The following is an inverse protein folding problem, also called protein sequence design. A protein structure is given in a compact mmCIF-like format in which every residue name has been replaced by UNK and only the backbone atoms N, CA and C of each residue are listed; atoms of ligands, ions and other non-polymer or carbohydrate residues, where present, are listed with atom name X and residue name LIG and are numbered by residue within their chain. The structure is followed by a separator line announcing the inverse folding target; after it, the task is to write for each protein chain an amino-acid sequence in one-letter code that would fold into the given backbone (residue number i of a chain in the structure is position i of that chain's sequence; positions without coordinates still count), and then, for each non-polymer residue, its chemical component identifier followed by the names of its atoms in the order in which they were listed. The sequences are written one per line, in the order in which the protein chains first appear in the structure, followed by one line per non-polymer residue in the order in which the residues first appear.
data_IF_931034930341
#
_entry.id   IF_931034930341
#
_cell.length_a   1.000
_cell.length_b   1.000
_cell.length_c   1.000
_cell.angle_alpha   90.00
_cell.angle_beta   90.00
_cell.angle_gamma   90.00
#
_symmetry.space_group_name_H-M   'P 1'
#
loop_
_entity.id
_entity.type
_entity.pdbx_description
1 polymer ?
#
# COMPACT_ATOMS: atom_id res chain seq x y z
N UNK A 1 -36.95 10.67 -50.26
CA UNK A 1 -36.79 9.72 -51.32
C UNK A 1 -35.12 9.89 -51.69
N UNK A 2 -34.45 9.40 -51.52
CA UNK A 2 -34.29 8.10 -51.58
C UNK A 2 -32.85 7.89 -50.45
N UNK A 3 -32.74 6.87 -49.79
CA UNK A 3 -31.31 6.13 -49.20
C UNK A 3 -30.80 5.89 -50.38
N UNK A 4 -29.28 5.92 -50.31
CA UNK A 4 -28.44 4.81 -51.00
C UNK A 4 -27.73 4.83 -50.08
N UNK A 5 -27.20 3.43 -49.97
CA UNK A 5 -26.04 2.93 -48.22
C UNK A 5 -24.71 2.83 -49.69
N UNK A 6 -23.80 2.96 -49.28
CA UNK A 6 -22.16 2.65 -49.35
C UNK A 6 -21.46 2.34 -48.46
N UNK A 7 -21.35 1.44 -47.97
CA UNK A 7 -20.10 0.99 -46.61
C UNK A 7 -18.92 0.21 -47.36
N UNK A 8 -17.88 0.97 -47.28
CA UNK A 8 -16.75 0.70 -47.39
C UNK A 8 -15.27 0.51 -46.88
N UNK A 9 -14.59 0.05 -46.08
CA UNK A 9 -13.54 -0.09 -45.69
C UNK A 9 -12.99 1.47 -44.75
N UNK A 10 -13.10 1.22 -43.77
CA UNK A 10 -12.25 2.03 -42.34
C UNK A 10 -11.12 0.65 -42.52
N UNK A 11 -10.14 1.13 -43.24
CA UNK A 11 -8.79 0.33 -43.05
C UNK A 11 -8.26 0.36 -42.05
N UNK A 12 -8.17 -0.84 -40.80
CA UNK A 12 -7.57 -1.07 -39.95
C UNK A 12 -5.88 -0.71 -40.09
N UNK A 13 -5.52 -0.17 -39.84
CA UNK A 13 -4.27 0.52 -39.78
C UNK A 13 -3.27 -0.59 -39.25
N UNK A 14 -2.68 -1.75 -39.87
CA UNK A 14 -2.19 -2.62 -38.74
C UNK A 14 -1.31 -1.94 -37.96
N UNK A 15 -1.32 -2.13 -37.00
CA UNK A 15 -0.57 -1.71 -35.79
C UNK A 15 0.32 -2.98 -36.00
N UNK A 16 1.53 -2.78 -36.02
CA UNK A 16 3.06 -3.57 -35.89
C UNK A 16 3.34 -3.88 -34.53
N UNK A 17 2.71 -5.33 -34.11
CA UNK A 17 2.67 -5.56 -32.94
C UNK A 17 4.52 -5.97 -32.18
N UNK A 18 5.79 -5.32 -31.85
CA UNK A 18 6.68 -5.23 -31.65
C UNK A 18 6.84 -6.36 -30.74
N UNK A 19 7.14 -7.49 -31.21
CA UNK A 19 7.81 -8.31 -29.97
C UNK A 19 8.86 -7.93 -29.72
N UNK A 20 9.51 -8.01 -28.01
CA UNK A 20 10.47 -7.71 -27.39
C UNK A 20 11.80 -9.02 -27.76
N UNK A 21 12.46 -8.88 -28.24
CA UNK A 21 13.81 -10.43 -28.48
C UNK A 21 14.09 -10.89 -27.28
N UNK A 22 14.04 -9.93 -26.15
CA UNK A 22 14.32 -10.58 -24.83
C UNK A 22 13.24 -10.45 -23.92
N UNK A 23 13.23 -11.94 -22.76
CA UNK A 23 11.87 -12.02 -22.60
C UNK A 23 11.88 -10.71 -21.21
N UNK A 24 10.87 -10.15 -21.41
CA UNK A 24 10.82 -8.82 -20.30
C UNK A 24 10.59 -9.58 -19.21
N UNK A 25 10.13 -11.00 -18.83
CA UNK A 25 10.12 -11.05 -17.07
C UNK A 25 11.81 -11.14 -16.84
N UNK A 26 13.01 -11.98 -17.61
CA UNK A 26 14.43 -11.61 -17.58
C UNK A 26 14.99 -10.52 -17.33
N UNK A 27 14.08 -9.26 -17.68
CA UNK A 27 14.69 -7.80 -17.66
C UNK A 27 14.00 -7.29 -16.64
N UNK A 28 12.58 -7.95 -16.24
CA UNK A 28 11.94 -7.09 -15.03
C UNK A 28 12.57 -7.59 -13.72
N UNK A 29 13.05 -8.78 -13.49
CA UNK A 29 12.78 -9.83 -12.80
C UNK A 29 14.61 -9.21 -12.29
N UNK A 30 15.43 -8.83 -12.91
CA UNK A 30 17.07 -8.12 -12.58
C UNK A 30 17.75 -9.57 -12.20
N UNK A 31 17.41 -10.59 -12.39
CA UNK A 31 17.78 -12.12 -11.42
C UNK A 31 19.17 -12.23 -12.45
N UNK A 32 19.97 -12.68 -12.02
CA UNK A 32 21.37 -13.34 -12.63
C UNK A 32 21.58 -15.24 -12.25
N UNK A 33 20.61 -15.42 -11.33
CA UNK A 33 20.79 -17.46 -11.35
C UNK A 33 19.50 -17.58 -10.31
N UNK A 34 19.67 -18.93 -9.88
CA UNK A 34 18.44 -19.80 -9.50
C UNK A 34 18.58 -18.89 -7.59
N UNK A 35 19.99 -18.51 -7.50
CA UNK A 35 19.75 -18.07 -6.04
C UNK A 35 19.41 -17.11 -5.65
N UNK A 36 19.59 -15.70 -6.54
CA UNK A 36 18.81 -14.59 -6.44
C UNK A 36 17.31 -14.99 -6.20
N UNK A 37 16.64 -15.88 -6.70
CA UNK A 37 15.64 -16.10 -6.98
C UNK A 37 14.73 -16.72 -5.70
N UNK A 38 15.20 -18.04 -5.26
CA UNK A 38 15.37 -18.20 -3.86
C UNK A 38 15.32 -17.67 -2.81
N UNK A 39 16.35 -16.61 -3.12
CA UNK A 39 15.94 -15.62 -1.97
C UNK A 39 15.29 -14.66 -1.70
N UNK A 40 15.00 -14.17 -2.82
CA UNK A 40 13.52 -13.19 -3.02
C UNK A 40 12.68 -13.85 -2.70
N UNK A 41 11.73 -15.01 -3.14
CA UNK A 41 11.18 -15.76 -2.80
C UNK A 41 11.12 -16.14 -1.03
N UNK A 42 12.14 -16.42 -0.74
CA UNK A 42 12.40 -16.80 1.12
C UNK A 42 11.93 -15.20 1.79
N UNK A 43 11.98 -14.30 0.75
CA UNK A 43 12.17 -12.59 1.71
C UNK A 43 11.02 -12.37 1.38
N UNK A 44 9.89 -12.76 0.41
CA UNK A 44 8.63 -12.60 0.52
C UNK A 44 7.76 -13.27 1.49
N UNK A 45 8.48 -14.89 1.52
CA UNK A 45 7.65 -15.69 2.88
C UNK A 45 8.02 -14.89 4.07
N UNK A 46 9.30 -14.76 4.49
CA UNK A 46 9.35 -13.92 5.64
C UNK A 46 8.80 -12.71 6.10
N UNK A 47 8.13 -12.13 5.08
CA UNK A 47 7.32 -10.93 5.16
C UNK A 47 5.85 -11.50 5.48
N UNK A 48 5.32 -12.39 5.01
CA UNK A 48 4.26 -12.79 5.28
C UNK A 48 3.81 -13.49 6.79
N UNK A 49 4.84 -13.92 7.20
CA UNK A 49 5.06 -14.63 8.40
C UNK A 49 5.37 -13.23 9.81
N UNK A 50 6.17 -12.69 8.96
CA UNK A 50 5.71 -11.14 10.09
C UNK A 50 4.75 -10.30 10.43
N UNK A 51 3.96 -10.13 8.87
CA UNK A 51 2.42 -9.82 8.83
C UNK A 51 1.53 -10.39 9.47
N UNK A 52 1.54 -11.74 9.47
CA UNK A 52 0.92 -12.64 10.44
C UNK A 52 0.67 -12.55 11.72
N UNK A 53 1.61 -12.97 12.12
CA UNK A 53 2.11 -12.46 13.50
C UNK A 53 2.27 -11.13 14.25
N UNK A 54 1.99 -10.11 13.38
CA UNK A 54 1.66 -8.96 13.71
C UNK A 54 0.67 -8.94 13.90
N UNK A 55 -0.31 -8.98 13.33
CA UNK A 55 -1.96 -9.32 13.15
C UNK A 55 -2.36 -9.81 13.79
N UNK A 56 -2.13 -11.45 14.10
CA UNK A 56 -2.39 -11.94 15.24
C UNK A 56 -2.55 -11.46 16.57
N UNK A 57 -1.85 -10.42 17.13
CA UNK A 57 -1.91 -9.47 18.56
C UNK A 57 -2.89 -8.75 18.88
N UNK A 58 -4.23 -8.73 17.13
CA UNK A 58 -5.48 -7.58 17.25
C UNK A 58 -6.38 -8.50 17.00
N UNK A 59 -7.68 -7.99 17.26
CA UNK A 59 -8.95 -8.64 17.18
C UNK A 59 -9.92 -7.85 16.16
N UNK A 60 -10.45 -6.48 17.03
CA UNK A 60 -11.03 -5.46 16.44
C UNK A 60 -10.19 -4.47 15.58
N UNK A 61 -9.96 -4.41 14.30
CA UNK A 61 -9.35 -3.56 13.57
C UNK A 61 -9.89 -2.89 12.67
N UNK A 62 -9.48 -1.27 12.42
CA UNK A 62 -9.73 -0.73 11.37
C UNK A 62 -8.66 0.43 10.43
N UNK A 63 -8.68 -0.29 8.73
CA UNK A 63 -7.32 0.38 8.42
C UNK A 63 -7.77 1.71 8.00
N UNK A 64 -7.05 2.60 8.14
CA UNK A 64 -6.74 3.76 7.95
C UNK A 64 -5.77 4.17 6.19
N UNK A 65 -6.73 4.80 5.16
CA UNK A 65 -5.47 5.43 3.86
C UNK A 65 -5.91 6.36 3.79
N UNK A 66 -5.24 7.24 3.32
CA UNK A 66 -4.80 8.55 2.92
C UNK A 66 -3.98 9.26 2.02
N UNK A 67 -3.69 10.85 2.05
CA UNK A 67 -3.14 11.73 1.60
C UNK A 67 -1.36 11.44 2.34
N UNK A 68 -0.44 10.93 2.14
CA UNK A 68 0.73 11.48 3.00
C UNK A 68 1.32 12.54 3.04
N UNK A 69 0.72 13.85 2.26
CA UNK A 69 0.94 15.07 1.87
C UNK A 69 -0.26 15.58 3.03
N UNK A 70 -0.71 15.41 3.60
CA UNK A 70 -1.38 16.27 4.60
C UNK A 70 -1.40 16.74 5.38
N UNK A 71 -1.77 18.22 5.57
CA UNK A 71 -1.26 18.69 6.55
C UNK A 71 -2.04 18.31 8.05
N UNK A 72 -1.34 18.97 9.37
CA UNK A 72 -2.53 18.65 10.55
C UNK A 72 -3.69 19.99 10.73
N UNK A 73 -3.37 20.87 10.01
CA UNK A 73 -4.14 22.26 9.92
C UNK A 73 -5.36 21.79 8.63
N UNK A 74 -5.32 20.61 8.27
CA UNK A 74 -6.55 20.34 7.01
C UNK A 74 -7.40 19.57 8.23
N UNK A 75 -8.63 19.82 7.15
CA UNK A 75 -10.00 19.47 8.03
C UNK A 75 -9.81 17.61 7.50
N UNK A 76 -9.39 17.22 6.34
CA UNK A 76 -9.76 15.71 6.75
C UNK A 76 -8.51 15.50 7.86
N UNK A 77 -6.48 15.90 7.76
CA UNK A 77 -6.71 15.10 9.16
C UNK A 77 -7.39 15.12 10.29
N UNK A 78 -7.74 16.77 10.66
CA UNK A 78 -8.69 16.64 11.97
C UNK A 78 -9.58 15.48 11.99
N UNK A 79 -10.30 15.30 10.80
CA UNK A 79 -11.61 14.18 10.68
C UNK A 79 -10.65 12.98 10.78
N UNK A 80 -9.86 12.54 10.29
CA UNK A 80 -9.34 11.19 10.43
C UNK A 80 -8.68 10.72 12.04
N UNK A 81 -8.48 11.71 12.43
CA UNK A 81 -7.58 11.52 13.92
C UNK A 81 -8.85 11.52 14.94
N UNK A 82 -9.78 12.56 14.55
CA UNK A 82 -11.14 12.29 15.45
C UNK A 82 -12.03 10.91 15.23
N UNK A 83 -11.93 10.17 14.22
CA UNK A 83 -12.54 8.98 13.72
C UNK A 83 -11.98 8.37 14.38
N UNK A 84 -10.45 7.81 14.17
CA UNK A 84 -9.59 7.01 14.85
C UNK A 84 -9.66 7.07 16.61
N UNK A 85 -9.82 8.27 17.37
CA UNK A 85 -9.69 8.16 18.23
C UNK A 85 -11.11 7.78 18.81
N UNK A 86 -12.16 7.79 17.99
CA UNK A 86 -13.65 7.35 18.67
C UNK A 86 -13.87 5.66 18.26
N UNK A 87 -12.84 4.99 16.78
CA UNK A 87 -12.68 3.42 16.77
C UNK A 87 -11.99 2.93 18.41
N UNK A 88 -10.93 3.86 18.38
CA UNK A 88 -9.42 2.98 19.69
C UNK A 88 -10.76 3.32 20.76
N UNK A 89 -11.32 4.28 21.14
CA UNK A 89 -12.31 4.49 22.56
C UNK A 89 -13.25 3.43 22.11
N UNK A 90 -13.82 2.55 21.59
CA UNK A 90 -14.94 1.60 21.60
C UNK A 90 -14.02 0.22 21.42
N UNK A 91 -12.97 0.40 21.42
CA UNK A 91 -11.39 -1.05 21.57
C UNK A 91 -10.83 -1.33 19.80
N UNK A 92 -10.75 -1.01 18.79
CA UNK A 92 -10.53 -1.03 17.54
C UNK A 92 -8.84 -0.36 17.56
N UNK A 93 -8.03 -1.58 17.00
CA UNK A 93 -6.67 -1.20 17.13
C UNK A 93 -6.80 -0.30 15.68
N UNK A 94 -6.15 0.68 15.37
CA UNK A 94 -6.31 1.26 14.26
C UNK A 94 -4.83 0.84 13.35
N UNK A 95 -5.01 0.82 12.00
CA UNK A 95 -3.60 0.14 11.08
C UNK A 95 -3.65 1.22 9.99
N UNK A 96 -2.65 1.33 10.08
CA UNK A 96 -1.85 2.27 8.75
C UNK A 96 -1.04 1.98 8.36
N UNK A 97 -0.52 3.09 6.93
CA UNK A 97 0.74 2.22 6.10
C UNK A 97 2.24 3.13 7.08
N UNK A 98 1.91 4.08 7.73
CA UNK A 98 2.91 4.08 8.73
C UNK A 98 3.12 5.62 8.31
N UNK A 99 3.17 6.13 7.19
CA UNK A 99 3.14 7.44 6.27
C UNK A 99 2.64 8.80 7.16
N UNK A 100 3.29 9.85 7.40
CA UNK A 100 3.13 11.26 7.32
C UNK A 100 1.39 11.25 6.65
N UNK A 101 0.76 12.62 7.28
CA UNK A 101 -0.25 12.69 6.75
C UNK A 101 -1.54 12.09 7.28
N UNK A 102 -2.44 11.39 6.59
CA UNK A 102 -3.87 11.20 7.01
C UNK A 102 -3.20 9.64 7.92
N UNK A 103 -2.30 8.91 7.64
CA UNK A 103 -1.73 8.10 8.34
C UNK A 103 -1.69 8.41 9.61
N UNK A 104 -0.37 9.44 9.58
CA UNK A 104 -0.29 9.89 10.87
C UNK A 104 -1.34 10.68 11.66
N UNK A 105 -2.06 10.92 11.19
CA UNK A 105 -3.26 11.80 12.17
C UNK A 105 -3.91 10.32 12.49
N UNK A 106 -4.06 9.35 12.26
CA UNK A 106 -5.24 8.19 12.66
C UNK A 106 -4.20 7.52 13.08
N UNK A 107 -3.15 7.40 13.30
CA UNK A 107 -2.13 6.77 14.18
C UNK A 107 -2.26 7.81 15.68
N UNK A 108 -2.17 8.77 15.54
CA UNK A 108 -2.31 9.77 16.55
C UNK A 108 -3.63 9.82 17.17
N UNK A 109 -4.72 9.64 16.22
CA UNK A 109 -6.01 9.77 17.28
C UNK A 109 -6.01 8.84 17.90
N UNK A 110 -5.62 7.55 17.63
CA UNK A 110 -5.25 5.96 18.42
C UNK A 110 -4.44 6.11 19.69
N UNK A 111 -3.51 7.26 19.46
CA UNK A 111 -2.50 7.29 20.51
C UNK A 111 -3.08 8.04 21.79
N UNK A 112 -3.89 9.48 20.87
CA UNK A 112 -4.46 10.17 22.14
C UNK A 112 -5.85 9.31 23.05
N UNK A 113 -6.18 8.49 22.35
CA UNK A 113 -7.18 7.35 22.57
C UNK A 113 -6.60 6.37 23.90
N UNK A 114 -5.87 6.31 24.41
CA UNK A 114 -4.52 5.24 24.47
C UNK A 114 -4.91 3.95 23.94
N UNK A 115 -4.94 3.83 22.89
CA UNK A 115 -5.64 3.03 22.06
C UNK A 115 -4.06 2.18 21.32
N UNK A 116 -4.69 0.76 20.56
CA UNK A 116 -3.35 0.30 19.77
C UNK A 116 -3.55 0.92 18.25
N UNK A 117 -2.09 1.08 17.60
CA UNK A 117 -1.77 1.78 16.69
C UNK A 117 -0.67 1.20 15.85
N UNK A 118 -1.31 0.69 14.58
CA UNK A 118 -0.24 0.18 14.20
C UNK A 118 0.09 0.71 12.79
N UNK A 119 1.39 0.62 12.20
CA UNK A 119 2.39 1.02 11.24
C UNK A 119 2.60 -0.23 10.20
N UNK A 120 2.07 -0.75 9.20
CA UNK A 120 2.40 -1.57 7.92
C UNK A 120 3.58 -0.80 7.23
N UNK A 121 4.81 -0.48 7.43
CA UNK A 121 5.69 0.40 5.92
C UNK A 121 5.92 -0.48 5.32
N UNK A 122 6.15 0.66 4.23
CA UNK A 122 6.89 -0.27 2.58
C UNK A 122 8.39 0.58 2.90
N UNK A 123 9.77 -0.43 2.18
CA UNK A 123 10.58 0.79 2.43
C UNK A 123 10.73 0.98 0.97
N UNK A 124 10.67 2.08 0.86
CA UNK A 124 11.13 3.16 -0.37
C UNK A 124 12.32 3.55 -0.08
N UNK A 125 13.14 3.81 -1.68
CA UNK A 125 14.42 4.45 -1.87
C UNK A 125 14.48 6.14 -1.13
N UNK A 126 13.12 6.59 -1.31
CA UNK A 126 13.51 8.19 -0.21
C UNK A 126 12.75 7.76 0.89
N UNK A 127 13.49 7.61 2.19
CA UNK A 127 13.11 7.14 3.81
C UNK A 127 11.90 7.94 4.11
N UNK A 128 10.73 7.24 4.07
CA UNK A 128 9.65 7.72 4.87
C UNK A 128 9.96 7.39 6.51
N UNK A 129 10.06 8.60 7.84
CA UNK A 129 9.85 8.72 9.06
C UNK A 129 8.76 7.50 9.35
N UNK A 130 8.97 6.63 10.04
CA UNK A 130 7.30 6.07 10.24
C UNK A 130 6.85 7.13 11.42
N UNK A 131 5.93 7.60 11.50
CA UNK A 131 5.16 8.59 12.39
C UNK A 131 5.35 7.95 13.69
N UNK A 132 5.54 8.77 14.67
CA UNK A 132 5.64 8.54 16.11
C UNK A 132 4.81 7.83 16.86
N UNK A 133 3.60 7.87 16.38
CA UNK A 133 2.13 7.45 16.56
C UNK A 133 2.32 6.26 16.95
N UNK A 134 2.90 5.25 16.28
CA UNK A 134 2.81 3.96 16.09
C UNK A 134 3.27 3.57 17.13
N UNK A 135 2.53 2.17 17.90
CA UNK A 135 2.70 1.21 19.25
C UNK A 135 3.22 -0.06 18.96
N UNK A 136 2.92 -0.21 17.74
CA UNK A 136 3.94 -1.83 16.93
C UNK A 136 3.57 -1.37 15.00
N UNK A 137 4.90 -1.87 15.13
CA UNK A 137 5.01 -1.95 13.24
C UNK A 137 6.36 -2.91 12.50
N UNK A 138 5.66 -2.89 11.29
CA UNK A 138 6.22 -4.09 10.67
C UNK A 138 6.89 -3.52 9.31
N UNK A 139 7.99 -3.28 9.08
CA UNK A 139 8.22 -2.92 7.53
C UNK A 139 8.71 -3.97 6.38
N UNK A 140 7.78 -3.79 5.04
CA UNK A 140 7.57 -4.66 4.06
C UNK A 140 8.91 -4.01 3.28
N UNK A 141 9.27 -4.82 2.34
CA UNK A 141 10.17 -4.61 0.78
C UNK A 141 9.02 -4.46 -0.51
N UNK A 142 8.28 -5.76 -0.37
CA UNK A 142 7.07 -6.11 -1.69
C UNK A 142 6.23 -5.84 -1.29
N UNK A 143 5.55 -4.57 -2.16
CA UNK A 143 4.15 -4.09 -2.02
C UNK A 143 3.38 -5.41 -1.84
N UNK A 144 2.95 -6.66 -2.04
CA UNK A 144 2.05 -7.14 -2.30
C UNK A 144 2.02 -8.28 -1.14
N UNK A 145 2.72 -8.21 -0.40
CA UNK A 145 2.86 -8.74 1.22
C UNK A 145 2.44 -7.73 2.05
N UNK A 146 2.45 -6.78 1.80
CA UNK A 146 1.87 -5.46 2.86
C UNK A 146 0.24 -5.06 2.47
#
# INVERSE_FOLDING_TARGET
MKLDKNNEEVKDKERKVIIPKTCRIKRELRYVDDESISERVGGITTEFIKGFKLLEKYDLAATFFGSARCKPDNEMYKQASKLAYKLSDVGFTIITGGAAGIMEAANKGASDAGGDSVGINIELPMEQSGNGFTTDSESFKHFFSR
#
